data_IF_677428043775
#
_entry.id   IF_677428043775
#
_cell.length_a   1.000
_cell.length_b   1.000
_cell.length_c   1.000
_cell.angle_alpha   90.00
_cell.angle_beta   90.00
_cell.angle_gamma   90.00
#
_symmetry.space_group_name_H-M   'P 1'
#
loop_
_entity.id
_entity.type
_entity.pdbx_description
1 polymer ?
#
# COMPACT_ATOMS: atom_id res chain seq x y z
N UNK A 1 6.59 -16.56 4.40
CA UNK A 1 6.83 -14.79 4.64
C UNK A 1 5.98 -14.13 5.85
N UNK A 2 5.99 -12.88 6.10
CA UNK A 2 4.60 -12.04 6.09
C UNK A 2 4.02 -12.22 7.64
N UNK A 3 5.34 -13.17 8.76
CA UNK A 3 4.61 -13.43 10.10
C UNK A 3 5.19 -11.71 11.16
N UNK A 4 4.52 -11.20 12.07
CA UNK A 4 5.30 -10.55 13.04
C UNK A 4 4.26 -11.19 14.59
N UNK A 5 5.07 -10.51 15.16
CA UNK A 5 4.52 -11.35 16.45
C UNK A 5 3.35 -10.42 17.34
N UNK A 6 2.70 -11.24 17.79
CA UNK A 6 1.61 -10.34 18.24
C UNK A 6 1.64 -9.72 19.42
N UNK A 7 2.06 -10.56 20.67
CA UNK A 7 2.71 -9.68 21.88
C UNK A 7 3.07 -8.63 21.79
N UNK A 8 2.69 -7.37 22.47
CA UNK A 8 3.09 -6.11 22.36
C UNK A 8 3.39 -5.33 21.14
N UNK A 9 3.09 -5.70 20.41
CA UNK A 9 2.85 -5.31 18.41
C UNK A 9 1.40 -4.47 18.08
N UNK A 10 0.98 -3.78 19.03
CA UNK A 10 -0.19 -3.22 18.42
C UNK A 10 -0.23 -2.08 18.78
N UNK A 11 -0.05 -0.57 17.65
CA UNK A 11 -0.40 0.62 18.17
C UNK A 11 -2.03 0.53 19.01
N UNK A 12 -1.80 2.18 20.03
CA UNK A 12 -3.17 2.59 20.43
C UNK A 12 -4.17 3.33 19.56
N UNK A 13 -3.40 3.72 18.38
CA UNK A 13 -4.16 4.40 16.90
C UNK A 13 -3.89 3.61 15.79
N UNK A 14 -4.14 3.67 14.79
CA UNK A 14 -3.83 2.82 13.54
C UNK A 14 -3.30 4.08 13.17
N UNK A 15 -2.21 4.05 12.13
CA UNK A 15 -0.98 4.45 11.23
C UNK A 15 -1.45 4.55 10.14
N UNK A 16 -1.15 5.64 9.62
CA UNK A 16 -1.88 5.85 7.74
C UNK A 16 -0.25 6.16 7.54
N UNK A 17 -0.15 5.11 6.21
CA UNK A 17 1.64 5.35 5.57
C UNK A 17 0.96 5.82 4.58
N UNK A 18 1.35 7.02 4.42
CA UNK A 18 1.61 8.10 3.11
C UNK A 18 2.14 7.52 1.75
N UNK A 19 1.34 7.07 0.79
CA UNK A 19 1.86 6.66 -0.53
C UNK A 19 2.32 7.81 -1.38
N UNK A 20 3.91 7.91 -1.70
CA UNK A 20 3.88 8.88 -2.91
C UNK A 20 4.00 8.30 -4.24
N UNK A 21 3.07 8.38 -4.88
CA UNK A 21 2.45 8.18 -6.17
C UNK A 21 2.89 8.71 -7.49
N UNK A 22 4.04 8.35 -8.46
CA UNK A 22 4.14 9.20 -9.33
C UNK A 22 3.51 8.19 -10.65
N UNK A 23 2.50 8.68 -11.77
CA UNK A 23 2.69 8.06 -13.29
C UNK A 23 2.36 9.53 -14.32
N UNK A 24 3.38 8.78 -14.79
CA UNK A 24 3.87 9.37 -16.27
C UNK A 24 4.37 10.79 -16.20
N UNK A 25 5.02 10.88 -15.18
CA UNK A 25 5.88 12.27 -14.28
C UNK A 25 4.81 13.03 -13.82
N UNK A 26 3.86 12.39 -13.44
CA UNK A 26 3.06 13.26 -12.92
C UNK A 26 2.62 12.74 -11.39
N UNK A 27 2.35 13.48 -9.97
CA UNK A 27 2.25 13.52 -8.54
C UNK A 27 0.41 12.93 -8.86
N UNK A 28 0.61 11.74 -8.23
CA UNK A 28 -0.96 11.38 -7.84
C UNK A 28 -1.06 11.23 -6.73
N UNK A 29 -2.79 12.15 -6.04
CA UNK A 29 -3.15 11.66 -4.97
C UNK A 29 -3.54 10.48 -4.17
N UNK A 30 -2.93 9.83 -3.25
CA UNK A 30 -3.73 8.53 -3.00
C UNK A 30 -3.68 8.71 -1.40
N UNK A 31 -5.12 8.46 -1.41
CA UNK A 31 -6.28 8.81 0.15
C UNK A 31 -5.20 8.07 1.48
N UNK A 32 -5.17 8.78 2.65
CA UNK A 32 -4.10 8.62 3.64
C UNK A 32 -4.96 7.02 4.15
N UNK A 33 -6.31 7.04 3.60
CA UNK A 33 -6.97 5.35 4.14
C UNK A 33 -6.45 4.12 3.66
N UNK A 34 -5.57 4.33 2.44
CA UNK A 34 -5.40 3.33 1.65
C UNK A 34 -4.11 2.43 2.19
N UNK A 35 -3.01 3.03 2.78
CA UNK A 35 -2.34 1.79 3.23
C UNK A 35 -2.23 2.21 4.97
N UNK A 36 -2.19 1.08 5.60
CA UNK A 36 -2.43 1.52 7.31
C UNK A 36 -1.81 0.22 7.66
N UNK A 37 -1.69 0.28 9.01
CA UNK A 37 -1.62 -0.57 9.63
C UNK A 37 -1.85 -0.38 11.76
N UNK A 38 -1.66 -0.88 12.27
CA UNK A 38 -2.12 -0.99 13.56
C UNK A 38 -0.87 -2.02 14.12
N UNK A 39 0.21 -1.92 13.86
CA UNK A 39 0.98 -2.87 14.51
C UNK A 39 2.34 -1.91 14.62
N UNK A 40 3.06 -1.82 15.75
CA UNK A 40 4.19 -0.78 15.70
C UNK A 40 5.51 -1.89 14.95
N UNK A 41 5.38 -3.02 14.76
CA UNK A 41 6.44 -3.47 13.72
C UNK A 41 5.65 -4.48 12.49
N UNK A 42 5.73 -3.76 11.61
CA UNK A 42 4.72 -4.31 10.47
C UNK A 42 5.22 -4.98 9.27
N UNK A 43 5.46 -5.93 8.48
CA UNK A 43 5.76 -6.50 7.54
C UNK A 43 5.66 -5.52 6.01
N UNK A 44 6.65 -5.36 5.28
CA UNK A 44 6.65 -4.83 4.20
C UNK A 44 5.78 -5.66 3.46
N UNK A 45 5.31 -6.92 3.16
CA UNK A 45 4.16 -7.18 2.59
C UNK A 45 3.08 -6.94 2.78
N UNK A 46 2.66 -6.63 4.35
CA UNK A 46 1.30 -6.66 4.15
C UNK A 46 1.24 -4.78 3.74
N UNK A 47 1.93 -4.23 3.83
CA UNK A 47 1.71 -2.45 3.08
C UNK A 47 1.88 -2.69 1.88
N UNK A 48 2.82 -3.63 1.05
CA UNK A 48 2.75 -3.91 -0.45
C UNK A 48 1.12 -4.60 -0.90
N UNK A 49 0.56 -5.15 -0.30
CA UNK A 49 -0.26 -5.81 -0.15
C UNK A 49 -1.81 -4.74 -0.70
N UNK A 50 -1.78 -3.75 0.75
CA UNK A 50 -2.02 -2.59 0.57
C UNK A 50 -2.50 -1.67 -0.63
N UNK A 51 -1.13 -1.49 -1.09
CA UNK A 51 -1.17 -0.78 -2.09
C UNK A 51 -0.95 -1.30 -3.54
N UNK A 52 -0.61 -2.20 -3.62
CA UNK A 52 -0.72 -2.72 -5.05
C UNK A 52 -2.39 -3.19 -5.34
N UNK A 53 -3.36 -3.69 -4.33
CA UNK A 53 -4.61 -3.30 -4.44
C UNK A 53 -5.09 -2.19 -4.55
N UNK A 54 -4.91 -0.99 -3.78
CA UNK A 54 -4.87 0.12 -4.45
C UNK A 54 -4.70 0.64 -5.85
N UNK A 55 -3.86 0.57 -6.48
CA UNK A 55 -3.36 0.15 -7.81
C UNK A 55 -4.33 -0.46 -8.66
N UNK A 56 -4.16 -1.61 -8.29
CA UNK A 56 -4.90 -2.49 -9.35
C UNK A 56 -6.83 -1.97 -9.23
N UNK A 57 -7.31 -1.56 -8.31
CA UNK A 57 -8.67 -1.12 -8.31
C UNK A 57 -8.61 0.06 -9.28
N UNK A 58 -7.87 0.95 -9.06
CA UNK A 58 -7.87 2.38 -9.50
C UNK A 58 -7.16 2.60 -10.94
N UNK A 59 -5.94 2.03 -11.35
CA UNK A 59 -5.16 1.88 -12.51
C UNK A 59 -4.84 0.10 -12.93
N UNK A 60 -5.85 -0.44 -12.43
CA UNK A 60 -6.11 -1.41 -13.80
C UNK A 60 -4.57 -2.45 -13.78
N UNK A 61 -3.81 -2.31 -12.75
CA UNK A 61 -2.21 -2.53 -12.34
C UNK A 61 -2.39 -4.10 -12.59
N UNK A 62 -1.30 -4.53 -13.67
CA UNK A 62 -1.46 -5.83 -14.10
C UNK A 62 -2.51 -5.94 -15.54
N UNK A 63 -3.23 -5.32 -15.97
CA UNK A 63 -3.92 -5.40 -17.27
C UNK A 63 -2.71 -4.65 -18.51
N UNK A 64 -1.90 -5.32 -18.61
CA UNK A 64 -1.30 -4.63 -20.20
C UNK A 64 -1.12 -3.33 -20.69
N UNK A 65 -2.91 -3.02 -21.04
CA UNK A 65 -3.45 -2.18 -21.78
C UNK A 65 -3.49 -1.03 -21.09
N UNK A 66 -3.25 -0.66 -20.13
CA UNK A 66 -3.18 0.42 -19.19
C UNK A 66 -1.48 0.96 -19.13
N UNK A 67 -0.49 0.41 -18.55
CA UNK A 67 0.84 0.59 -18.63
C UNK A 67 1.69 0.47 -19.35
N UNK A 68 1.31 0.94 -20.83
CA UNK A 68 2.09 0.68 -22.03
C UNK A 68 2.68 -0.64 -22.34
N UNK A 69 2.06 -1.45 -21.55
CA UNK A 69 3.39 -2.58 -21.72
C UNK A 69 3.87 -3.12 -23.20
N UNK A 70 5.07 -3.05 -23.60
CA UNK A 70 5.63 -2.78 -25.03
C UNK A 70 7.07 -3.58 -24.27
#
# INVERSE_FOLDING_TARGET
>A
GGVTLHDNNRLTEEKKVPINLWLDGKQNTVPLETVKTNKKNVTVQELDLQARRYLQEKYNLYNSDVFDGK
#
